data_IF_720950501764
#
_entry.id   IF_720950501764
#
_cell.length_a   1.000
_cell.length_b   1.000
_cell.length_c   1.000
_cell.angle_alpha   90.00
_cell.angle_beta   90.00
_cell.angle_gamma   90.00
#
_symmetry.space_group_name_H-M   'P 1'
#
loop_
_entity.id
_entity.type
_entity.pdbx_description
1 polymer ?
#
# COMPACT_ATOMS: atom_id res chain seq x y z
N UNK A 1 -2.25 15.34 -36.10
CA UNK A 1 -1.09 16.06 -35.19
C UNK A 1 0.07 15.42 -35.63
N UNK A 2 1.29 15.75 -35.82
CA UNK A 2 2.28 14.89 -35.55
C UNK A 2 2.88 15.87 -34.39
N UNK A 3 3.35 14.50 -33.98
CA UNK A 3 4.21 14.74 -32.21
C UNK A 3 4.91 15.60 -32.12
N UNK A 4 5.42 16.43 -30.81
CA UNK A 4 6.31 17.63 -30.62
C UNK A 4 7.61 16.90 -31.24
N UNK A 5 7.54 15.89 -30.76
CA UNK A 5 9.65 15.11 -31.39
C UNK A 5 9.48 14.77 -32.89
N UNK A 6 8.79 14.14 -33.72
CA UNK A 6 8.43 14.30 -34.46
C UNK A 6 8.94 16.13 -35.55
N UNK A 7 8.29 17.26 -34.88
CA UNK A 7 8.20 18.38 -35.91
C UNK A 7 10.31 19.33 -35.01
N UNK A 8 9.98 18.43 -34.02
CA UNK A 8 11.82 19.02 -33.84
C UNK A 8 12.94 18.17 -34.46
N UNK A 9 12.43 17.27 -35.29
CA UNK A 9 13.08 16.32 -36.13
C UNK A 9 14.14 15.50 -34.81
N UNK A 10 13.56 14.91 -34.39
CA UNK A 10 13.57 13.95 -33.25
C UNK A 10 12.64 12.64 -33.42
N UNK A 11 13.25 11.35 -33.50
CA UNK A 11 12.63 9.94 -33.60
C UNK A 11 12.32 9.41 -32.63
N UNK A 12 11.59 9.29 -32.20
CA UNK A 12 11.32 7.81 -30.62
C UNK A 12 11.59 6.68 -31.41
N UNK A 13 12.63 6.34 -30.92
CA UNK A 13 13.21 4.70 -31.25
C UNK A 13 12.22 3.79 -29.89
N UNK A 14 11.32 3.73 -30.06
CA UNK A 14 10.63 2.93 -28.91
C UNK A 14 11.39 1.12 -29.15
N UNK A 15 11.91 0.76 -27.68
CA UNK A 15 12.67 -0.29 -27.50
C UNK A 15 11.25 -1.30 -28.25
N UNK A 16 11.80 -2.36 -28.90
CA UNK A 16 10.93 -3.52 -29.16
C UNK A 16 10.36 -4.22 -27.72
N UNK A 17 9.20 -4.37 -27.47
CA UNK A 17 8.73 -5.21 -26.62
C UNK A 17 9.49 -6.40 -26.24
N UNK A 18 9.88 -6.73 -24.78
CA UNK A 18 10.72 -7.64 -24.41
C UNK A 18 12.09 -7.46 -24.79
N UNK A 19 12.65 -6.66 -25.44
CA UNK A 19 14.15 -6.40 -26.01
C UNK A 19 15.10 -5.14 -24.79
N UNK A 20 14.90 -4.95 -24.04
CA UNK A 20 15.39 -3.83 -22.67
C UNK A 20 17.13 -3.60 -23.44
N UNK A 21 17.55 -4.42 -23.53
CA UNK A 21 18.99 -4.39 -24.52
C UNK A 21 18.94 -3.33 -25.53
N UNK A 22 18.16 -2.89 -26.08
CA UNK A 22 17.61 -2.18 -26.95
C UNK A 22 17.53 -0.39 -26.48
N UNK A 23 17.49 -0.41 -25.27
CA UNK A 23 17.57 0.94 -24.32
C UNK A 23 19.46 1.42 -24.83
N UNK A 24 18.87 2.87 -25.59
CA UNK A 24 20.04 3.64 -26.26
C UNK A 24 21.40 3.43 -24.77
N UNK A 25 22.78 3.35 -25.05
CA UNK A 25 24.24 3.44 -24.45
C UNK A 25 23.91 4.41 -23.13
N UNK A 26 23.10 5.43 -22.92
CA UNK A 26 23.03 6.30 -21.85
C UNK A 26 23.58 6.30 -21.17
N UNK A 27 22.85 4.90 -20.00
CA UNK A 27 22.97 4.69 -18.53
C UNK A 27 24.78 4.38 -18.37
N UNK A 28 25.34 3.82 -19.15
CA UNK A 28 26.56 3.14 -19.08
C UNK A 28 27.57 4.76 -18.67
N UNK A 29 27.49 5.63 -19.33
CA UNK A 29 27.70 7.15 -19.18
C UNK A 29 27.45 7.82 -18.34
N UNK A 30 26.34 7.71 -17.23
CA UNK A 30 26.16 8.04 -16.12
C UNK A 30 26.35 7.54 -15.33
N UNK A 31 26.60 5.78 -14.96
CA UNK A 31 27.33 5.52 -14.10
C UNK A 31 28.93 5.70 -14.07
N UNK A 32 29.66 5.70 -15.54
CA UNK A 32 30.39 6.27 -15.71
C UNK A 32 31.41 7.76 -14.74
N UNK A 33 29.91 8.99 -15.05
CA UNK A 33 30.56 10.26 -14.64
C UNK A 33 30.22 9.76 -12.78
N UNK A 34 29.00 9.06 -12.52
CA UNK A 34 29.23 8.62 -11.17
C UNK A 34 30.58 8.33 -10.16
N UNK A 35 30.48 7.32 -10.92
CA UNK A 35 31.76 6.98 -10.25
C UNK A 35 33.44 7.30 -10.82
N UNK A 36 33.56 8.49 -11.75
CA UNK A 36 34.95 9.11 -12.00
C UNK A 36 34.77 10.52 -11.62
N UNK A 37 33.48 10.87 -11.72
CA UNK A 37 33.93 12.66 -11.62
C UNK A 37 33.37 12.59 -10.36
N UNK A 38 32.25 12.34 -9.50
CA UNK A 38 31.63 12.92 -8.12
C UNK A 38 32.32 12.16 -6.73
N UNK A 39 32.66 10.82 -7.04
CA UNK A 39 33.88 10.76 -5.75
C UNK A 39 34.77 11.73 -5.19
N UNK A 40 34.13 12.05 -3.94
CA UNK A 40 35.56 13.19 -3.20
C UNK A 40 34.95 14.51 -3.88
N UNK A 41 34.27 14.55 -4.47
CA UNK A 41 34.24 16.13 -4.81
C UNK A 41 33.79 16.99 -3.67
N UNK A 42 33.90 18.39 -3.22
CA UNK A 42 33.54 19.46 -2.59
C UNK A 42 33.18 20.31 -3.79
N UNK A 43 31.95 20.93 -3.43
CA UNK A 43 31.51 22.27 -4.24
C UNK A 43 30.48 23.11 -2.95
N UNK A 44 31.00 24.74 -3.57
CA UNK A 44 29.87 25.84 -2.66
C UNK A 44 28.41 25.41 -2.94
N UNK A 45 28.33 25.42 -4.19
CA UNK A 45 26.75 25.67 -5.21
C UNK A 45 27.13 24.64 -6.36
N UNK A 46 25.61 24.76 -7.00
CA UNK A 46 25.49 24.14 -8.13
C UNK A 46 26.18 24.82 -9.42
N UNK A 47 26.53 25.91 -9.04
CA UNK A 47 26.94 26.58 -10.22
C UNK A 47 29.07 26.77 -10.37
N UNK A 48 29.59 26.25 -8.99
CA UNK A 48 31.18 25.69 -9.07
C UNK A 48 31.28 24.02 -9.08
N UNK A 49 30.01 23.26 -9.21
CA UNK A 49 30.15 21.70 -9.58
C UNK A 49 29.89 21.78 -11.01
N UNK A 50 29.14 22.32 -11.84
CA UNK A 50 28.74 22.44 -13.16
C UNK A 50 30.16 23.03 -13.82
N UNK A 51 31.12 24.13 -13.11
CA UNK A 51 32.62 24.30 -13.63
C UNK A 51 33.19 23.21 -13.40
N UNK A 52 33.42 22.23 -12.17
CA UNK A 52 34.52 21.35 -12.20
C UNK A 52 33.66 20.38 -13.01
N UNK A 53 32.84 20.13 -13.23
CA UNK A 53 32.25 19.04 -14.47
C UNK A 53 32.89 19.32 -15.60
N UNK A 54 32.67 20.89 -16.69
CA UNK A 54 32.85 21.06 -17.18
C UNK A 54 34.23 21.08 -17.52
N UNK A 55 35.29 21.51 -16.34
CA UNK A 55 36.49 20.92 -16.67
C UNK A 55 37.41 19.33 -16.38
N UNK A 56 36.33 19.05 -15.63
CA UNK A 56 36.91 17.43 -16.09
C UNK A 56 36.54 16.47 -17.35
N UNK A 57 34.87 17.33 -18.34
CA UNK A 57 35.00 16.87 -19.47
C UNK A 57 36.20 17.14 -20.32
N UNK A 58 36.71 18.27 -19.96
CA UNK A 58 37.76 18.81 -21.72
C UNK A 58 38.82 17.88 -21.05
N UNK A 59 39.21 17.44 -19.90
CA UNK A 59 40.13 16.26 -19.53
C UNK A 59 39.89 15.33 -20.21
N UNK A 60 38.98 14.68 -20.03
CA UNK A 60 38.66 12.83 -20.19
C UNK A 60 38.18 13.35 -21.94
N UNK A 61 37.46 14.41 -22.61
CA UNK A 61 37.65 14.28 -24.02
C UNK A 61 39.00 14.35 -24.71
N UNK A 62 39.73 15.11 -24.38
CA UNK A 62 41.19 14.40 -24.53
C UNK A 62 42.16 13.48 -24.44
N UNK A 63 41.26 12.02 -23.81
CA UNK A 63 42.12 11.14 -23.67
C UNK A 63 41.26 10.46 -24.96
N UNK A 64 42.77 9.29 -25.48
CA UNK A 64 42.13 8.49 -26.68
C UNK A 64 40.74 7.79 -25.91
N UNK A 65 39.85 7.05 -26.80
CA UNK A 65 39.00 6.02 -26.28
C UNK A 65 38.85 4.59 -26.79
N UNK A 66 39.29 4.09 -26.01
CA UNK A 66 39.39 2.36 -26.09
C UNK A 66 38.53 1.98 -27.67
N UNK A 67 37.31 2.15 -27.74
CA UNK A 67 36.21 1.82 -28.20
C UNK A 67 36.58 2.21 -29.94
N UNK A 68 37.09 3.70 -29.63
CA UNK A 68 37.00 4.67 -30.85
C UNK A 68 38.44 4.55 -31.64
N UNK A 69 39.12 4.50 -30.69
CA UNK A 69 40.93 4.84 -31.21
C UNK A 69 40.96 6.11 -31.22
N UNK A 70 40.38 7.32 -31.05
CA UNK A 70 40.30 8.70 -30.88
C UNK A 70 39.91 9.21 -30.13
N UNK A 71 40.47 10.60 -29.59
CA UNK A 71 40.38 11.42 -28.84
C UNK A 71 38.98 12.34 -28.85
N UNK A 72 37.95 12.04 -28.09
CA UNK A 72 36.27 12.31 -28.30
C UNK A 72 36.18 13.62 -28.69
N UNK A 73 37.35 14.54 -28.66
CA UNK A 73 36.93 16.02 -28.75
C UNK A 73 37.24 16.07 -30.45
N UNK A 74 37.99 15.32 -31.13
CA UNK A 74 38.43 15.62 -32.64
C UNK A 74 37.32 15.17 -33.32
N UNK A 75 36.66 13.80 -32.75
CA UNK A 75 35.20 13.11 -33.46
C UNK A 75 34.52 13.98 -33.45
N UNK A 76 34.28 15.09 -32.48
CA UNK A 76 32.70 15.66 -32.46
C UNK A 76 33.29 17.03 -33.36
N UNK A 77 34.08 17.11 -33.81
CA UNK A 77 34.37 18.04 -35.07
C UNK A 77 34.19 17.53 -36.14
N UNK A 78 33.88 16.40 -36.12
CA UNK A 78 33.16 15.82 -37.70
C UNK A 78 32.03 14.87 -37.52
N UNK A 79 31.58 15.08 -36.71
CA UNK A 79 30.29 14.93 -36.08
C UNK A 79 28.98 16.24 -36.59
N UNK A 80 28.49 15.74 -37.81
CA UNK A 80 27.20 16.97 -38.34
C UNK A 80 26.21 16.67 -37.26
N UNK A 81 26.25 17.28 -36.18
CA UNK A 81 24.93 17.49 -35.98
C UNK A 81 24.66 18.38 -35.91
N UNK A 82 22.87 18.33 -35.82
CA UNK A 82 21.95 19.34 -36.45
C UNK A 82 21.84 19.96 -35.00
N UNK A 83 21.96 21.42 -35.31
CA UNK A 83 22.10 22.38 -34.02
C UNK A 83 20.23 21.97 -33.60
N UNK A 84 19.77 22.48 -32.31
CA UNK A 84 18.50 22.40 -31.43
C UNK A 84 18.03 23.53 -32.32
N UNK A 85 16.91 23.25 -32.50
CA UNK A 85 15.58 24.33 -32.83
C UNK A 85 16.08 25.41 -32.35
N UNK A 86 15.19 26.40 -33.11
CA UNK A 86 14.93 27.73 -32.17
C UNK A 86 13.84 27.78 -31.51
N UNK A 87 14.10 28.31 -30.06
CA UNK A 87 12.93 28.35 -29.04
C UNK A 87 11.70 28.69 -29.75
N UNK A 88 11.50 29.58 -30.36
CA UNK A 88 10.08 29.97 -31.11
C UNK A 88 9.03 28.89 -32.03
N UNK A 89 10.20 27.72 -32.16
CA UNK A 89 9.66 26.41 -32.75
C UNK A 89 8.54 25.40 -31.63
N UNK A 90 8.81 25.44 -30.68
CA UNK A 90 8.18 24.80 -29.22
C UNK A 90 7.45 25.72 -28.91
N UNK A 91 7.32 26.91 -28.94
CA UNK A 91 6.49 27.89 -27.95
C UNK A 91 5.18 27.44 -28.01
N UNK A 92 4.73 26.95 -29.53
CA UNK A 92 3.06 25.96 -29.06
C UNK A 92 2.61 24.84 -28.33
N UNK A 93 3.91 24.26 -27.60
CA UNK A 93 3.94 22.81 -27.15
C UNK A 93 4.09 23.36 -25.01
N UNK A 94 4.76 24.64 -25.22
CA UNK A 94 4.73 25.07 -23.77
C UNK A 94 3.55 25.21 -22.77
N UNK A 95 2.38 25.01 -23.53
CA UNK A 95 1.18 25.64 -22.84
C UNK A 95 0.61 24.18 -22.59
N UNK A 96 0.05 24.04 -21.37
CA UNK A 96 -0.15 22.68 -20.60
C UNK A 96 -1.61 23.73 -20.02
N UNK A 97 -2.86 22.85 -20.65
CA UNK A 97 -4.05 23.15 -20.15
C UNK A 97 -4.13 22.67 -18.53
N UNK A 98 -4.64 23.82 -17.80
CA UNK A 98 -5.09 23.20 -16.28
C UNK A 98 -6.36 24.00 -16.14
N UNK A 99 -7.30 22.99 -14.97
CA UNK A 99 -8.21 23.92 -14.83
C UNK A 99 -7.85 24.75 -13.19
N UNK A 100 -8.44 25.91 -13.38
CA UNK A 100 -8.38 26.92 -12.63
C UNK A 100 -9.25 26.36 -11.33
N UNK A 101 -8.47 26.32 -9.95
CA UNK A 101 -9.42 25.55 -8.94
C UNK A 101 -10.30 26.56 -8.03
N UNK A 102 -11.46 26.21 -7.40
CA UNK A 102 -12.39 27.13 -7.07
C UNK A 102 -11.94 28.35 -5.89
N UNK A 103 -10.97 27.78 -5.75
CA UNK A 103 -9.84 28.75 -4.03
C UNK A 103 -9.21 29.80 -5.40
N UNK A 104 -9.05 29.33 -6.58
CA UNK A 104 -8.44 30.40 -7.57
C UNK A 104 -7.18 30.13 -7.41
N UNK A 105 -6.88 29.01 -7.63
CA UNK A 105 -5.13 28.21 -7.99
C UNK A 105 -4.86 27.42 -9.03
N UNK A 106 -3.67 27.32 -9.81
CA UNK A 106 -3.34 26.56 -10.93
C UNK A 106 -2.34 25.69 -10.14
N UNK A 107 -2.08 24.24 -10.57
CA UNK A 107 -1.07 23.24 -10.38
C UNK A 107 -0.09 23.32 -11.34
N UNK A 108 0.94 23.50 -10.97
CA UNK A 108 2.03 23.64 -12.07
C UNK A 108 3.29 22.71 -11.26
N UNK A 109 3.75 21.61 -11.49
CA UNK A 109 5.34 21.05 -10.91
C UNK A 109 4.93 20.80 -9.68
N UNK A 110 3.76 20.42 -8.99
CA UNK A 110 3.85 20.42 -7.53
C UNK A 110 3.50 21.58 -6.58
N UNK A 111 3.52 22.81 -7.34
CA UNK A 111 2.78 23.91 -6.38
C UNK A 111 1.90 24.39 -6.86
N UNK A 112 1.07 25.21 -6.18
CA UNK A 112 0.06 25.87 -6.50
C UNK A 112 0.64 27.26 -6.30
N UNK A 113 -0.21 28.00 -8.01
CA UNK A 113 0.16 29.63 -8.47
C UNK A 113 -1.38 30.07 -8.04
N UNK A 114 -1.55 31.11 -7.52
CA UNK A 114 -2.67 31.98 -7.34
C UNK A 114 -2.79 32.73 -8.47
N UNK A 115 -4.74 32.59 -9.49
CA UNK A 115 -4.43 33.60 -10.34
C UNK A 115 -6.07 34.47 -9.81
N UNK A 116 -6.54 35.37 -11.02
CA UNK A 116 -7.40 36.33 -10.03
C UNK A 116 -8.45 35.69 -10.30
N UNK A 117 -9.39 35.78 -8.83
CA UNK A 117 -10.60 34.90 -8.63
C UNK A 117 -11.84 35.01 -9.67
N UNK A 118 -11.66 36.02 -10.35
CA UNK A 118 -12.84 35.86 -11.74
C UNK A 118 -12.34 34.31 -12.60
N UNK A 119 -11.50 34.10 -12.68
CA UNK A 119 -10.94 32.91 -13.44
C UNK A 119 -11.15 31.61 -12.64
N UNK A 120 -11.35 31.12 -11.43
CA UNK A 120 -11.95 30.63 -10.54
C UNK A 120 -12.95 29.22 -11.80
N UNK A 121 -12.63 27.86 -11.32
CA UNK A 121 -13.20 27.17 -12.58
C UNK A 121 -13.11 27.10 -13.99
N UNK A 122 -12.46 28.32 -14.46
CA UNK A 122 -12.45 27.89 -16.16
C UNK A 122 -10.74 27.35 -15.78
N UNK A 123 -10.84 27.22 -17.61
CA UNK A 123 -9.49 26.52 -18.01
C UNK A 123 -8.85 27.19 -18.50
N UNK A 124 -7.89 27.61 -18.01
CA UNK A 124 -6.23 28.25 -18.23
C UNK A 124 -5.63 27.24 -19.03
N UNK A 125 -4.44 27.83 -19.63
CA UNK A 125 -2.88 27.23 -19.69
C UNK A 125 -1.45 27.68 -18.88
N UNK A 126 -0.87 26.50 -18.49
CA UNK A 126 -0.15 27.46 -18.02
C UNK A 126 1.47 27.05 -18.58
N UNK A 127 2.84 27.99 -18.50
CA UNK A 127 3.98 28.04 -19.61
C UNK A 127 4.75 28.69 -18.34
N UNK A 128 5.99 27.51 -18.73
CA UNK A 128 7.29 28.24 -18.23
C UNK A 128 8.24 28.69 -19.10
N UNK A 129 8.65 29.73 -18.96
CA UNK A 129 9.62 30.72 -19.55
C UNK A 129 10.53 31.50 -18.51
N UNK A 130 12.13 31.22 -18.66
CA UNK A 130 12.91 32.23 -18.48
C UNK A 130 13.24 32.26 -16.85
N UNK A 131 12.03 30.92 -16.08
CA UNK A 131 12.33 30.66 -14.97
C UNK A 131 10.84 31.70 -14.13
N UNK A 132 10.12 31.90 -14.96
CA UNK A 132 8.53 32.19 -14.88
C UNK A 132 7.68 31.30 -15.00
N UNK A 133 6.61 30.92 -14.23
CA UNK A 133 5.50 30.46 -14.73
C UNK A 133 4.51 31.74 -15.05
N UNK A 134 4.10 31.58 -16.39
CA UNK A 134 2.80 32.36 -16.57
C UNK A 134 1.50 31.38 -16.99
N UNK A 135 0.43 32.25 -16.47
CA UNK A 135 -1.04 31.36 -16.73
C UNK A 135 -1.52 32.89 -17.93
N UNK A 136 -2.55 31.76 -18.34
CA UNK A 136 -3.20 32.27 -19.50
C UNK A 136 -4.54 31.71 -19.40
N UNK A 137 -5.72 32.64 -19.61
CA UNK A 137 -6.90 32.40 -19.95
C UNK A 137 -7.79 33.41 -20.96
N UNK A 138 -8.66 33.22 -21.68
CA UNK A 138 -9.38 34.23 -22.85
C UNK A 138 -8.07 34.22 -23.87
N UNK A 139 -7.03 33.79 -23.85
CA UNK A 139 -5.94 34.88 -24.71
C UNK A 139 -5.01 35.69 -24.04
N UNK A 140 -5.51 36.24 -22.48
CA UNK A 140 -4.82 37.10 -22.14
C UNK A 140 -3.94 36.26 -20.84
N UNK A 141 -2.41 36.75 -20.43
CA UNK A 141 -1.83 36.43 -19.40
C UNK A 141 -2.61 36.89 -17.78
N UNK A 142 -3.00 35.99 -17.42
CA UNK A 142 -3.93 36.41 -16.38
C UNK A 142 -2.95 36.57 -14.62
N UNK A 143 -1.96 35.20 -14.83
CA UNK A 143 -0.75 35.60 -13.28
C UNK A 143 0.01 35.47 -13.61
N UNK A 144 1.61 36.08 -13.41
CA UNK A 144 3.01 35.78 -13.50
C UNK A 144 3.41 35.30 -12.59
N UNK A 145 4.33 34.43 -11.80
CA UNK A 145 5.00 33.95 -10.92
C UNK A 145 6.32 33.40 -11.29
N UNK A 146 7.04 34.00 -10.29
CA UNK A 146 8.60 33.46 -10.05
C UNK A 146 8.64 31.92 -9.99
N UNK A 147 9.17 30.87 -10.35
CA UNK A 147 9.18 29.40 -10.79
C UNK A 147 9.46 29.00 -8.83
N UNK A 148 8.86 28.20 -8.49
CA UNK A 148 9.45 28.02 -7.07
C UNK A 148 10.02 26.11 -6.54
N UNK A 149 10.61 25.77 -6.59
CA UNK A 149 11.24 24.69 -6.59
C UNK A 149 10.82 23.49 -5.31
N UNK A 150 10.15 24.34 -4.42
CA UNK A 150 9.85 23.36 -3.40
C UNK A 150 8.33 22.51 -3.58
N UNK A 151 8.51 21.56 -3.54
CA UNK A 151 6.72 20.75 -3.82
C UNK A 151 6.42 21.07 -2.52
N UNK A 152 4.57 21.08 -3.28
CA UNK A 152 3.76 21.51 -2.12
C UNK A 152 3.49 23.39 -1.47
N UNK A 153 4.75 23.69 -1.94
CA UNK A 153 4.51 25.02 -1.52
C UNK A 153 2.89 26.16 -2.45
N UNK A 154 2.43 27.06 -1.30
CA UNK A 154 1.40 28.13 -2.37
C UNK A 154 2.22 29.43 -2.77
N UNK A 155 1.95 30.22 -3.82
CA UNK A 155 2.28 31.37 -4.36
C UNK A 155 1.02 31.68 -4.66
N UNK A 156 0.55 33.14 -4.25
CA UNK A 156 -0.53 34.28 -4.04
C UNK A 156 0.07 35.02 -5.06
N UNK A 157 -0.76 35.47 -5.88
CA UNK A 157 -1.25 36.71 -6.81
C UNK A 157 -1.53 37.79 -6.52
N UNK A 158 -0.87 39.10 -6.71
CA UNK A 158 -1.10 40.46 -6.61
C UNK A 158 -3.03 40.40 -6.75
N UNK A 159 -3.47 41.32 -5.72
CA UNK A 159 -5.20 40.94 -6.39
C UNK A 159 -5.88 40.26 -6.36
N UNK A 160 -5.22 38.83 -5.99
CA UNK A 160 -6.19 37.96 -6.43
C UNK A 160 -7.83 37.60 -6.02
N UNK A 161 -8.07 38.39 -4.71
CA UNK A 161 -9.57 38.37 -4.58
C UNK A 161 -10.18 39.72 -4.85
N UNK A 162 -9.15 40.89 -5.27
CA UNK A 162 -10.16 41.93 -5.24
C UNK A 162 -10.80 42.09 -6.40
N UNK A 163 -12.06 43.43 -5.48
CA UNK A 163 -13.78 43.07 -5.99
C UNK A 163 -14.47 42.19 -5.58
N UNK A 164 -13.99 41.04 -5.32
CA UNK A 164 -14.80 40.37 -4.19
C UNK A 164 -15.42 40.83 -3.46
N UNK A 165 -17.13 41.45 -3.57
CA UNK A 165 -17.51 41.88 -2.62
C UNK A 165 -17.18 40.36 -1.73
N UNK A 166 -17.00 40.83 -0.21
CA UNK A 166 -16.99 40.20 0.93
C UNK A 166 -18.58 39.54 0.43
N UNK A 167 -18.89 38.01 0.42
CA UNK A 167 -20.51 38.15 0.25
C UNK A 167 -20.91 38.41 2.01
N UNK A 168 -21.47 39.48 1.99
CA UNK A 168 -22.18 39.38 3.45
C UNK A 168 -22.27 37.99 3.94
N UNK A 169 -21.41 37.34 4.27
CA UNK A 169 -21.32 35.67 4.68
C UNK A 169 -22.54 36.13 5.68
N UNK A 170 -23.91 35.28 5.94
CA UNK A 170 -23.91 35.36 7.48
C UNK A 170 -23.05 35.77 8.51
N UNK A 171 -22.88 36.49 8.91
CA UNK A 171 -22.13 36.87 9.92
C UNK A 171 -22.02 35.32 10.97
N UNK A 172 -21.64 34.85 11.03
CA UNK A 172 -21.21 33.76 11.94
C UNK A 172 -20.40 34.90 13.21
N UNK A 173 -21.15 35.13 13.93
CA UNK A 173 -20.55 36.30 14.92
C UNK A 173 -18.53 35.44 15.43
N UNK A 174 -17.94 36.51 14.93
CA UNK A 174 -16.42 36.19 15.25
C UNK A 174 -16.21 35.92 16.63
N UNK A 175 -16.15 34.68 16.87
CA UNK A 175 -15.65 34.32 18.68
C UNK A 175 -14.15 35.13 18.85
N UNK A 176 -15.23 36.64 19.27
CA UNK A 176 -14.18 37.71 19.77
C UNK A 176 -14.46 37.46 21.35
N UNK A 177 -13.29 37.14 22.25
CA UNK A 177 -13.26 37.41 23.22
C UNK A 177 -13.34 39.07 23.31
N UNK A 178 -14.85 39.50 24.08
CA UNK A 178 -15.03 40.58 25.07
C UNK A 178 -14.16 40.58 25.94
N UNK A 179 -13.42 41.55 26.03
CA UNK A 179 -12.75 42.13 27.44
C UNK A 179 -14.22 42.96 28.45
N UNK A 180 -14.72 41.73 29.24
CA UNK A 180 -15.50 42.67 30.13
C UNK A 180 -14.88 43.29 31.12
N UNK A 181 -15.42 44.25 31.28
CA UNK A 181 -14.74 45.17 32.37
C UNK A 181 -14.12 44.06 33.64
N UNK A 182 -13.24 43.42 34.21
CA UNK A 182 -13.13 42.77 35.12
C UNK A 182 -14.62 43.00 36.63
N UNK A 183 -15.14 42.06 36.26
CA UNK A 183 -16.19 42.01 37.54
C UNK A 183 -15.20 42.05 38.66
N UNK A 184 -15.44 42.65 39.72
CA UNK A 184 -14.53 42.27 40.88
C UNK A 184 -14.56 41.03 40.98
N UNK A 185 -14.02 39.78 40.27
CA UNK A 185 -14.12 38.79 41.09
C UNK A 185 -13.45 39.06 42.01
N UNK A 186 -13.92 38.37 43.23
CA UNK A 186 -12.82 38.56 44.82
C UNK A 186 -12.13 37.52 44.60
N UNK A 187 -11.07 37.36 44.17
CA UNK A 187 -10.02 36.72 44.15
C UNK A 187 -9.55 36.09 45.84
N UNK A 188 -10.96 35.20 45.86
CA UNK A 188 -10.81 34.06 47.48
C UNK A 188 -9.95 32.92 46.75
N UNK A 189 -9.12 32.66 47.91
CA UNK A 189 -7.92 31.95 47.92
C UNK A 189 -8.50 30.38 47.09
N UNK A 190 -7.53 29.92 46.86
CA UNK A 190 -7.40 28.23 45.78
C UNK A 190 -8.44 27.31 46.85
N UNK A 191 -8.20 27.71 48.08
CA UNK A 191 -9.04 26.76 49.20
C UNK A 191 -10.55 26.99 49.02
N UNK A 192 -11.06 28.23 48.73
CA UNK A 192 -12.65 28.43 48.80
C UNK A 192 -12.62 27.43 47.41
N UNK A 193 -12.14 27.00 46.39
CA UNK A 193 -13.05 26.41 44.79
C UNK A 193 -12.39 24.55 45.27
N UNK A 194 -11.84 24.75 46.09
CA UNK A 194 -11.14 23.25 46.66
C UNK A 194 -12.54 22.47 47.70
N UNK A 195 -12.99 23.69 48.78
CA UNK A 195 -14.34 23.40 49.10
C UNK A 195 -15.66 23.24 48.50
N UNK A 196 -15.80 24.01 47.28
CA UNK A 196 -17.16 23.37 46.74
C UNK A 196 -17.33 22.66 45.56
N UNK A 197 -15.97 22.15 45.54
CA UNK A 197 -15.85 21.32 44.04
C UNK A 197 -15.55 19.84 44.99
N UNK A 198 -15.46 19.87 46.02
CA UNK A 198 -14.58 18.32 46.53
C UNK A 198 -13.43 17.78 45.78
N UNK A 199 -12.35 19.16 45.67
CA UNK A 199 -11.30 19.40 44.61
C UNK A 199 -10.44 18.67 44.17
N UNK A 200 -9.85 17.76 45.29
CA UNK A 200 -8.98 17.03 45.26
C UNK A 200 -8.96 15.51 44.85
N UNK A 201 -9.89 14.72 44.92
CA UNK A 201 -10.41 13.28 44.03
C UNK A 201 -11.18 13.59 42.69
N UNK A 202 -11.99 14.85 41.96
CA UNK A 202 -11.93 15.00 40.87
C UNK A 202 -10.79 15.45 40.07
N UNK A 203 -9.29 16.07 40.59
CA UNK A 203 -8.36 16.54 39.65
C UNK A 203 -7.61 15.21 39.65
N UNK A 204 -7.34 14.39 40.61
CA UNK A 204 -6.82 13.27 40.73
C UNK A 204 -7.54 12.38 39.73
N UNK A 205 -8.80 12.22 39.97
CA UNK A 205 -9.28 11.02 38.76
C UNK A 205 -9.16 11.53 37.18
N UNK A 206 -8.76 12.54 37.12
CA UNK A 206 -9.00 13.18 35.70
C UNK A 206 -7.17 13.13 35.07
N UNK A 207 -6.40 13.51 36.25
CA UNK A 207 -5.22 13.23 36.15
C UNK A 207 -5.28 11.63 35.53
N UNK A 208 -5.57 10.67 36.40
CA UNK A 208 -5.04 9.22 36.38
C UNK A 208 -5.47 9.17 34.75
N UNK A 209 -6.78 9.32 34.50
CA UNK A 209 -7.69 9.45 33.37
C UNK A 209 -6.85 9.82 31.96
N UNK A 210 -6.00 10.96 31.71
CA UNK A 210 -5.11 11.62 31.31
C UNK A 210 -3.86 10.71 30.91
N UNK A 211 -2.89 9.80 32.22
CA UNK A 211 -2.02 9.14 32.07
C UNK A 211 -2.28 7.47 31.25
N UNK A 212 -3.65 6.83 31.94
CA UNK A 212 -4.05 5.87 30.80
C UNK A 212 -4.15 6.17 29.31
N UNK A 213 -4.66 7.39 29.22
CA UNK A 213 -4.63 7.84 27.49
C UNK A 213 -3.36 8.12 27.20
N UNK A 214 -2.45 8.27 27.88
CA UNK A 214 -1.26 8.70 27.09
C UNK A 214 -0.22 7.33 27.41
N UNK A 215 -0.56 6.07 27.91
CA UNK A 215 -0.13 4.88 27.94
C UNK A 215 -0.90 4.10 27.18
N UNK A 216 -1.98 5.03 26.46
CA UNK A 216 -2.93 4.04 25.09
C UNK A 216 -3.61 3.00 25.87
N UNK A 217 -3.74 3.14 27.15
CA UNK A 217 -5.03 2.66 27.51
C UNK A 217 -6.34 3.01 27.64
N UNK A 218 -6.88 3.30 26.74
CA UNK A 218 -8.05 3.95 26.20
C UNK A 218 -9.31 3.68 26.93
N UNK A 219 -9.63 2.12 27.13
CA UNK A 219 -10.75 1.47 27.22
C UNK A 219 -10.85 1.58 29.17
N UNK A 220 -9.35 1.04 29.30
CA UNK A 220 -9.10 1.54 31.23
C UNK A 220 -9.47 3.16 31.72
N UNK A 221 -8.87 3.80 30.69
CA UNK A 221 -9.85 5.44 30.87
C UNK A 221 -11.03 5.58 30.70
N UNK A 222 -11.53 5.17 29.46
CA UNK A 222 -13.07 5.26 29.47
C UNK A 222 -14.11 4.89 30.44
N UNK A 223 -13.36 3.26 31.12
CA UNK A 223 -14.13 2.34 31.95
C UNK A 223 -13.77 2.91 33.51
N UNK A 224 -12.91 3.76 33.57
CA UNK A 224 -12.20 4.50 35.19
C UNK A 224 -13.41 4.69 36.14
N UNK A 225 -14.53 5.48 35.47
CA UNK A 225 -15.66 6.22 36.12
C UNK A 225 -16.17 5.18 37.09
N UNK A 226 -16.78 4.14 35.99
CA UNK A 226 -17.39 3.22 35.99
C UNK A 226 -17.39 1.83 37.08
N UNK A 227 -15.78 1.87 37.07
CA UNK A 227 -15.07 1.10 37.65
C UNK A 227 -14.56 1.57 39.10
N UNK A 228 -14.60 2.63 39.24
CA UNK A 228 -14.58 3.35 41.14
C UNK A 228 -16.05 3.37 41.24
N UNK A 229 -17.12 3.56 40.40
CA UNK A 229 -18.53 3.69 41.18
C UNK A 229 -18.24 2.11 41.95
N UNK A 230 -18.32 1.00 40.78
CA UNK A 230 -18.28 -0.09 41.58
C UNK A 230 -17.41 -0.48 42.42
N UNK A 231 -16.19 0.02 42.65
CA UNK A 231 -15.21 -0.40 43.60
C UNK A 231 -15.80 0.13 44.95
N UNK A 232 -16.17 1.17 44.81
CA UNK A 232 -17.33 1.77 45.98
C UNK A 232 -17.62 0.87 46.98
N UNK A 233 -18.67 0.37 46.14
CA UNK A 233 -19.73 -0.94 46.75
C UNK A 233 -19.08 -2.19 46.86
N UNK A 234 -18.36 -2.49 45.66
CA UNK A 234 -17.87 -4.35 46.08
C UNK A 234 -16.43 -3.95 47.41
N UNK A 235 -16.01 -3.06 47.42
CA UNK A 235 -14.67 -2.96 48.06
C UNK A 235 -13.79 -3.80 47.95
N UNK A 236 -13.28 -4.14 46.35
CA UNK A 236 -12.33 -4.94 45.97
C UNK A 236 -10.84 -4.29 46.87
N UNK A 237 -9.79 -5.31 46.77
CA UNK A 237 -8.39 -5.17 46.79
C UNK A 237 -7.98 -3.71 46.04
N UNK A 238 -6.80 -3.25 46.38
CA UNK A 238 -6.41 -1.96 45.76
C UNK A 238 -5.63 -3.03 44.36
N UNK A 239 -5.55 -4.00 44.35
CA UNK A 239 -4.74 -4.84 43.27
C UNK A 239 -5.53 -5.57 42.44
N UNK A 240 -7.11 -5.94 43.29
CA UNK A 240 -8.26 -6.82 42.31
C UNK A 240 -8.31 -5.44 41.67
N UNK A 241 -8.49 -4.20 41.91
CA UNK A 241 -9.24 -2.83 41.03
C UNK A 241 -8.50 -2.95 39.79
N UNK A 242 -6.81 -2.99 40.30
CA UNK A 242 -6.19 -2.46 39.29
C UNK A 242 -6.05 -3.59 38.10
N UNK A 243 -5.98 -4.89 38.62
CA UNK A 243 -6.08 -5.87 37.64
C UNK A 243 -7.54 -6.02 36.66
N UNK A 244 -8.64 -5.57 37.44
CA UNK A 244 -10.09 -5.63 36.76
C UNK A 244 -9.73 -4.46 35.42
N UNK A 245 -9.32 -3.26 35.92
CA UNK A 245 -9.44 -2.34 34.92
C UNK A 245 -8.23 -2.67 33.68
N UNK A 246 -6.97 -3.23 34.81
CA UNK A 246 -6.29 -3.85 32.97
C UNK A 246 -6.39 -5.17 31.87
N UNK A 247 -7.58 -6.11 32.82
CA UNK A 247 -8.03 -6.78 32.44
C UNK A 247 -9.07 -6.56 31.05
N UNK A 248 -9.76 -5.52 31.76
CA UNK A 248 -10.71 -4.54 30.76
C UNK A 248 -10.09 -3.95 29.25
N UNK A 249 -8.79 -4.00 29.91
CA UNK A 249 -7.65 -3.15 28.62
C UNK A 249 -7.63 -4.03 27.67
N UNK A 250 -7.13 -5.16 28.48
CA UNK A 250 -6.59 -6.30 27.22
C UNK A 250 -7.52 -6.99 26.61
N UNK A 251 -8.65 -7.07 27.33
CA UNK A 251 -9.87 -7.84 27.00
C UNK A 251 -10.38 -6.65 25.40
N UNK A 252 -10.53 -5.68 25.47
CA UNK A 252 -10.87 -4.52 24.14
C UNK A 252 -9.63 -4.83 23.26
N UNK A 253 -8.13 -4.66 24.00
CA UNK A 253 -7.62 -4.73 22.67
C UNK A 253 -7.32 -6.05 21.72
N UNK A 254 -7.43 -7.28 22.69
CA UNK A 254 -7.41 -9.00 21.92
C UNK A 254 -8.98 -8.46 20.51
N UNK A 255 -9.64 -8.17 21.53
CA UNK A 255 -11.27 -8.04 20.41
C UNK A 255 -10.78 -7.42 19.32
N UNK A 256 -10.14 -6.14 19.33
CA UNK A 256 -9.80 -5.20 18.50
C UNK A 256 -8.91 -5.51 17.51
N UNK A 257 -7.79 -6.05 18.20
CA UNK A 257 -6.67 -6.93 17.50
C UNK A 257 -7.35 -8.07 16.39
N UNK A 258 -8.38 -9.05 17.32
CA UNK A 258 -8.67 -9.92 16.23
C UNK A 258 -9.59 -9.37 15.29
N UNK A 259 -10.57 -8.58 15.36
CA UNK A 259 -11.03 -7.79 14.31
C UNK A 259 -10.62 -6.99 13.05
N UNK A 260 -9.05 -6.50 13.39
CA UNK A 260 -8.51 -6.23 12.09
C UNK A 260 -7.72 -7.25 11.68
N UNK A 261 -7.04 -8.34 12.47
CA UNK A 261 -6.97 -9.00 11.42
C UNK A 261 -7.92 -9.98 10.42
N UNK A 262 -8.73 -10.43 11.17
CA UNK A 262 -10.07 -11.05 10.30
C UNK A 262 -10.17 -9.76 9.02
N UNK A 263 -10.53 -8.39 9.42
CA UNK A 263 -10.28 -7.57 7.97
C UNK A 263 -9.13 -7.74 7.04
N UNK A 264 -8.07 -8.23 7.54
CA UNK A 264 -6.55 -8.40 6.96
C UNK A 264 -6.75 -9.70 6.23
N UNK A 265 -7.30 -10.52 6.85
CA UNK A 265 -6.99 -11.81 6.36
C UNK A 265 -7.61 -12.24 4.87
N UNK A 266 -8.87 -11.38 4.65
CA UNK A 266 -9.33 -11.69 3.36
C UNK A 266 -10.36 -12.75 3.18
N UNK A 267 -10.66 -13.35 4.26
CA UNK A 267 -11.72 -14.34 4.14
C UNK A 267 -12.67 -13.96 3.14
N UNK A 268 -13.17 -14.98 2.29
CA UNK A 268 -14.62 -15.31 1.58
C UNK A 268 -15.69 -15.10 2.18
N UNK A 269 -15.44 -15.67 3.59
CA UNK A 269 -16.90 -15.76 4.11
C UNK A 269 -16.37 -16.04 5.48
N UNK A 270 -17.00 -16.67 6.47
CA UNK A 270 -16.94 -17.35 7.85
C UNK A 270 -17.51 -18.52 8.01
N UNK A 271 -16.86 -19.69 8.30
CA UNK A 271 -17.00 -20.79 8.36
C UNK A 271 -15.98 -21.31 9.71
N UNK A 272 -16.57 -22.40 10.53
CA UNK A 272 -15.93 -22.83 11.77
C UNK A 272 -15.69 -24.49 11.39
N UNK A 273 -15.05 -24.91 12.11
CA UNK A 273 -15.06 -26.17 12.59
C UNK A 273 -15.98 -27.02 13.11
N UNK A 274 -17.19 -26.30 13.63
CA UNK A 274 -18.10 -26.90 14.83
C UNK A 274 -19.47 -27.14 13.57
N UNK A 275 -19.62 -26.02 12.18
CA UNK A 275 -20.26 -26.25 10.92
C UNK A 275 -19.56 -27.60 10.41
N UNK A 276 -18.30 -27.96 10.45
CA UNK A 276 -18.26 -29.02 9.36
C UNK A 276 -18.66 -30.24 9.89
N UNK A 277 -20.06 -31.12 8.99
CA UNK A 277 -20.23 -32.83 9.34
C UNK A 277 -19.09 -33.49 8.86
N UNK A 278 -18.10 -34.22 10.02
CA UNK A 278 -16.97 -35.09 9.90
C UNK A 278 -17.73 -36.00 9.31
N UNK A 279 -19.10 -37.00 10.05
CA UNK A 279 -19.78 -37.94 9.63
C UNK A 279 -20.47 -37.88 7.91
N UNK A 280 -20.50 -37.02 6.95
CA UNK A 280 -20.77 -36.66 6.20
C UNK A 280 -19.84 -37.06 5.40
N UNK A 281 -18.50 -36.57 5.89
CA UNK A 281 -17.39 -36.98 5.16
C UNK A 281 -16.00 -37.52 5.57
N UNK A 282 -16.52 -39.55 6.02
CA UNK A 282 -15.86 -39.88 6.85
C UNK A 282 -14.41 -40.53 6.08
N UNK A 283 -13.75 -39.69 4.89
CA UNK A 283 -12.54 -39.99 4.57
C UNK A 283 -11.66 -39.13 4.87
N UNK A 284 -12.44 -38.24 6.04
CA UNK A 284 -11.13 -37.31 6.74
C UNK A 284 -11.18 -37.55 8.38
N UNK A 285 -9.80 -37.83 8.15
CA UNK A 285 -8.99 -38.09 9.74
C UNK A 285 -9.97 -36.78 10.78
N UNK A 286 -11.15 -37.08 11.42
CA UNK A 286 -11.43 -35.82 12.42
C UNK A 286 -10.22 -35.19 13.64
N UNK A 287 -9.82 -36.37 13.86
CA UNK A 287 -8.18 -36.49 14.81
C UNK A 287 -7.23 -35.58 14.08
N UNK A 288 -6.69 -35.66 12.85
CA UNK A 288 -5.80 -34.44 12.27
C UNK A 288 -6.02 -33.46 12.29
N UNK A 289 -7.43 -33.19 11.69
CA UNK A 289 -8.13 -31.70 11.65
C UNK A 289 -8.02 -30.90 12.75
N UNK A 290 -8.35 -31.91 14.19
CA UNK A 290 -8.40 -31.12 15.05
C UNK A 290 -6.83 -31.07 15.83
N UNK A 291 -5.98 -31.69 15.58
CA UNK A 291 -4.47 -31.70 15.93
C UNK A 291 -4.24 -29.91 15.02
N UNK A 292 -4.27 -29.91 13.69
CA UNK A 292 -4.29 -28.99 12.58
C UNK A 292 -5.02 -27.76 13.33
N UNK A 293 -6.32 -28.07 14.02
CA UNK A 293 -6.73 -26.55 15.02
C UNK A 293 -6.00 -26.19 16.12
N UNK A 294 -4.94 -26.86 16.41
CA UNK A 294 -3.96 -26.38 17.66
C UNK A 294 -2.85 -25.02 16.85
N UNK A 295 -2.59 -25.49 15.60
CA UNK A 295 -1.90 -24.31 14.81
C UNK A 295 0.07 -24.61 14.75
N UNK A 296 -0.21 -25.41 15.52
CA UNK A 296 1.17 -26.41 16.02
C UNK A 296 2.23 -26.20 14.52
N UNK A 297 1.42 -26.75 13.37
CA UNK A 297 2.22 -26.75 12.20
C UNK A 297 2.45 -25.22 11.87
N UNK A 298 1.78 -24.41 11.67
CA UNK A 298 2.16 -22.83 12.34
C UNK A 298 3.37 -22.61 12.30
N UNK A 299 3.63 -23.11 13.66
CA UNK A 299 5.10 -22.57 14.51
C UNK A 299 6.08 -23.33 14.27
N UNK A 300 6.02 -24.58 13.38
CA UNK A 300 6.95 -25.83 13.03
C UNK A 300 7.73 -25.49 11.04
N UNK A 301 6.30 -24.26 10.61
CA UNK A 301 6.64 -23.97 9.15
C UNK A 301 6.17 -25.35 8.46
N UNK A 302 5.30 -26.13 8.96
CA UNK A 302 4.87 -26.86 7.93
C UNK A 302 3.75 -26.71 7.48
N UNK A 303 3.47 -26.99 5.64
CA UNK A 303 2.22 -27.20 4.77
C UNK A 303 1.33 -27.99 5.67
N UNK A 304 -0.06 -27.46 4.98
CA UNK A 304 -1.15 -28.19 4.72
C UNK A 304 -2.17 -27.84 3.10
N UNK A 305 -2.01 -29.22 2.99
CA UNK A 305 -2.40 -29.55 1.62
C UNK A 305 -3.79 -29.97 2.06
N UNK A 306 -5.16 -29.42 1.16
CA UNK A 306 -6.24 -30.11 0.93
C UNK A 306 -6.32 -30.46 -0.46
N UNK A 307 -6.37 -32.01 -0.44
CA UNK A 307 -7.10 -32.24 -2.12
C UNK A 307 -8.34 -33.28 -2.29
N UNK A 308 -8.81 -33.45 -3.44
CA UNK A 308 -10.02 -34.03 -3.78
C UNK A 308 -10.50 -33.09 -4.71
N UNK A 309 -11.98 -34.22 -5.03
CA UNK A 309 -12.64 -33.56 -6.09
C UNK A 309 -13.79 -31.54 -5.84
N UNK A 310 -14.04 -31.46 -6.55
CA UNK A 310 -15.25 -30.12 -6.31
C UNK A 310 -15.99 -30.41 -5.10
N UNK A 311 -16.62 -29.46 -3.87
CA UNK A 311 -17.30 -29.58 -3.17
C UNK A 311 -17.54 -30.67 -2.36
N UNK A 312 -16.13 -31.65 -1.35
CA UNK A 312 -16.10 -32.14 -0.84
C UNK A 312 -15.83 -31.07 0.85
N UNK A 313 -15.60 -30.03 0.52
CA UNK A 313 -15.15 -29.28 2.18
C UNK A 313 -14.00 -28.88 1.99
N UNK A 314 -12.74 -28.94 0.94
CA UNK A 314 -11.35 -28.13 1.20
C UNK A 314 -11.68 -26.50 1.92
N UNK A 315 -12.13 -25.94 1.14
CA UNK A 315 -12.31 -24.33 1.43
C UNK A 315 -12.51 -24.38 2.57
N UNK A 316 -13.87 -24.94 3.19
CA UNK A 316 -14.85 -24.73 3.95
C UNK A 316 -13.49 -25.13 5.08
N UNK A 317 -12.86 -26.59 5.09
CA UNK A 317 -11.39 -26.72 6.25
C UNK A 317 -10.77 -25.62 6.03
N UNK A 318 -10.12 -25.00 5.21
CA UNK A 318 -9.09 -24.05 5.26
C UNK A 318 -9.96 -22.77 6.09
N UNK A 319 -10.53 -22.20 5.43
CA UNK A 319 -11.43 -20.96 5.91
C UNK A 319 -11.64 -21.13 7.97
N UNK A 320 -11.95 -22.38 8.17
CA UNK A 320 -12.20 -23.16 9.15
C UNK A 320 -11.05 -22.81 10.10
N UNK A 321 -9.57 -23.19 9.84
CA UNK A 321 -8.87 -23.11 10.28
C UNK A 321 -8.39 -21.71 10.51
N UNK A 322 -8.58 -21.13 9.02
CA UNK A 322 -8.40 -19.28 9.26
C UNK A 322 -8.92 -18.75 10.57
N UNK A 323 -10.27 -19.02 10.60
CA UNK A 323 -10.59 -18.46 11.72
C UNK A 323 -10.18 -19.31 13.19
N UNK A 324 -9.53 -20.18 13.17
CA UNK A 324 -9.09 -20.08 14.21
C UNK A 324 -8.07 -19.81 14.29
N UNK A 325 -6.89 -19.79 13.48
CA UNK A 325 -5.94 -19.08 13.71
C UNK A 325 -5.49 -17.64 14.04
N UNK A 326 -6.61 -16.73 13.70
CA UNK A 326 -7.07 -15.82 14.04
C UNK A 326 -7.37 -15.18 15.52
N UNK A 327 -8.38 -16.32 16.02
CA UNK A 327 -8.76 -16.29 17.39
C UNK A 327 -7.17 -16.91 18.35
N UNK A 328 -6.55 -17.81 17.82
CA UNK A 328 -5.42 -17.53 18.51
C UNK A 328 -4.01 -16.50 18.25
N UNK A 329 -4.17 -15.53 17.80
CA UNK A 329 -3.75 -14.44 17.33
C UNK A 329 -2.39 -14.52 16.30
N UNK A 330 -2.88 -15.29 15.64
CA UNK A 330 -1.70 -15.45 14.16
C UNK A 330 -2.66 -15.10 12.79
N UNK A 331 -1.12 -14.09 12.23
CA UNK A 331 -1.86 -12.95 10.88
C UNK A 331 -1.97 -14.59 9.95
N UNK A 332 -2.95 -14.16 9.55
CA UNK A 332 -3.66 -14.85 8.31
C UNK A 332 -3.77 -13.83 7.15
N UNK A 333 -3.62 -14.89 5.74
CA UNK A 333 -4.07 -14.25 4.67
C UNK A 333 -4.05 -14.91 3.59
N UNK A 334 -5.51 -15.13 3.04
CA UNK A 334 -6.73 -15.71 2.58
C UNK A 334 -6.58 -15.40 1.14
N UNK A 335 -6.64 -15.97 -0.58
CA UNK A 335 -6.22 -15.66 -1.81
C UNK A 335 -6.65 -16.56 -2.53
N UNK A 336 -7.90 -16.81 -3.53
CA UNK A 336 -7.36 -18.00 -4.60
C UNK A 336 -6.01 -17.61 -5.44
N UNK A 337 -5.72 -19.30 -6.08
CA UNK A 337 -4.29 -18.73 -7.11
C UNK A 337 -4.44 -17.47 -7.71
N UNK A 338 -5.44 -18.08 -8.71
CA UNK A 338 -6.05 -17.06 -9.80
C UNK A 338 -5.78 -15.51 -9.31
N UNK A 339 -5.94 -15.18 -8.41
CA UNK A 339 -6.14 -13.79 -7.79
C UNK A 339 -4.75 -13.57 -7.32
N UNK A 340 -3.93 -14.18 -6.82
CA UNK A 340 -2.03 -14.25 -6.34
C UNK A 340 -1.90 -13.79 -7.41
N UNK A 341 -1.77 -14.83 -8.77
CA UNK A 341 -1.69 -14.62 -9.95
C UNK A 341 -1.34 -13.17 -11.01
N UNK A 342 -2.98 -12.76 -10.60
CA UNK A 342 -3.60 -11.79 -11.41
C UNK A 342 -2.58 -10.49 -10.61
N UNK A 343 -2.36 -10.49 -9.47
CA UNK A 343 -2.09 -9.06 -8.94
C UNK A 343 -0.54 -9.27 -8.82
N UNK A 344 0.05 -10.32 -8.39
CA UNK A 344 1.70 -10.30 -9.01
C UNK A 344 2.17 -10.17 -10.21
N UNK A 345 1.20 -10.33 -11.23
CA UNK A 345 1.66 -9.79 -12.63
C UNK A 345 1.25 -8.50 -12.81
N UNK A 346 0.14 -7.88 -12.08
CA UNK A 346 0.15 -6.66 -12.45
C UNK A 346 1.56 -5.56 -11.71
N UNK A 347 1.52 -6.15 -10.40
CA UNK A 347 2.70 -5.76 -9.68
C UNK A 347 4.24 -5.78 -10.02
N UNK A 348 4.11 -6.78 -10.82
CA UNK A 348 5.49 -7.05 -12.05
C UNK A 348 5.80 -6.08 -13.36
N UNK A 349 4.25 -5.70 -13.87
CA UNK A 349 4.17 -5.06 -14.80
C UNK A 349 4.33 -3.51 -14.65
N UNK A 350 4.20 -3.50 -13.18
CA UNK A 350 4.28 -1.72 -12.88
C UNK A 350 5.84 -1.62 -11.76
N UNK A 351 6.72 -3.15 -12.08
CA UNK A 351 8.38 -2.90 -11.28
C UNK A 351 7.57 -2.41 -10.07
N UNK A 352 7.12 -3.18 -9.68
CA UNK A 352 6.60 -3.36 -7.97
C UNK A 352 6.56 -4.40 -7.08
N UNK A 353 6.63 -5.55 -7.63
CA UNK A 353 7.02 -6.89 -7.37
C UNK A 353 7.35 -7.29 -5.86
N UNK A 354 8.76 -6.54 -5.19
CA UNK A 354 9.13 -6.70 -4.20
C UNK A 354 8.41 -6.73 -3.35
N UNK A 355 7.54 -5.19 -3.24
CA UNK A 355 6.58 -4.88 -2.24
C UNK A 355 5.33 -5.55 -2.28
N UNK A 356 4.79 -6.21 -3.08
CA UNK A 356 3.63 -6.70 -3.08
C UNK A 356 3.82 -8.25 -2.74
N UNK A 357 5.03 -8.82 -3.54
CA UNK A 357 5.52 -10.34 -2.29
C UNK A 357 5.15 -9.76 -1.49
N UNK A 358 5.92 -9.08 -0.46
CA UNK A 358 6.37 -9.27 0.81
C UNK A 358 4.32 -9.19 1.57
N UNK A 359 3.35 -8.95 0.89
CA UNK A 359 2.03 -9.16 1.46
C UNK A 359 1.69 -10.52 1.78
N UNK A 360 2.34 -11.37 0.60
CA UNK A 360 1.78 -13.13 0.88
C UNK A 360 3.15 -13.17 1.36
N UNK A 361 4.25 -13.21 2.02
CA UNK A 361 4.85 -13.66 2.96
C UNK A 361 5.39 -13.10 4.05
N UNK A 362 4.81 -12.35 4.58
CA UNK A 362 4.59 -11.55 5.67
C UNK A 362 3.67 -11.99 6.78
N UNK A 363 2.39 -13.12 6.14
CA UNK A 363 1.71 -13.46 7.25
C UNK A 363 2.19 -15.10 7.70
N UNK A 364 1.90 -15.23 9.08
CA UNK A 364 2.31 -16.61 9.38
C UNK A 364 1.31 -17.40 8.56
N UNK A 365 0.60 -17.63 8.59
CA UNK A 365 -0.19 -18.34 7.25
C UNK A 365 -0.47 -17.95 6.23
N UNK A 366 -0.17 -18.17 5.27
CA UNK A 366 -0.91 -18.21 3.82
C UNK A 366 -1.84 -18.99 3.15
N UNK A 367 -2.98 -18.84 2.99
CA UNK A 367 -4.31 -19.76 2.18
C UNK A 367 -3.86 -19.42 1.40
N UNK A 368 -3.77 -20.56 0.06
CA UNK A 368 -4.07 -20.41 -1.52
C UNK A 368 -5.27 -21.37 -1.80
N UNK A 369 -6.55 -21.24 -2.54
CA UNK A 369 -7.58 -21.68 -2.71
C UNK A 369 -7.64 -21.73 -4.40
N UNK A 370 -7.89 -22.74 -4.25
CA UNK A 370 -8.70 -23.13 -5.33
C UNK A 370 -7.33 -24.03 -6.73
N UNK A 371 -6.43 -24.23 -6.34
CA UNK A 371 -5.54 -24.71 -7.25
C UNK A 371 -6.44 -25.62 -8.15
N UNK A 372 -5.84 -25.85 -9.53
CA UNK A 372 -5.59 -26.50 -10.63
C UNK A 372 -7.29 -26.64 -11.27
N UNK A 373 -7.52 -25.16 -11.44
CA UNK A 373 -8.64 -24.88 -12.13
C UNK A 373 -8.37 -23.79 -13.75
N UNK A 374 -7.11 -23.36 -13.47
CA UNK A 374 -6.62 -22.69 -14.98
C UNK A 374 -5.36 -22.84 -15.12
N UNK A 375 -4.71 -23.23 -16.14
CA UNK A 375 -3.40 -23.39 -16.52
C UNK A 375 -2.76 -22.04 -16.57
N UNK A 376 -1.34 -22.38 -16.48
CA UNK A 376 -0.52 -21.39 -16.29
C UNK A 376 -0.13 -21.12 -17.15
N UNK A 377 0.26 -19.71 -17.30
CA UNK A 377 1.92 -19.34 -18.31
C UNK A 377 3.05 -19.30 -17.29
N UNK A 378 4.15 -19.44 -17.98
CA UNK A 378 5.50 -19.39 -17.43
C UNK A 378 5.57 -18.06 -16.70
N UNK A 379 5.06 -17.05 -16.96
CA UNK A 379 5.33 -16.09 -15.63
C UNK A 379 4.50 -16.11 -14.41
N UNK A 380 3.42 -16.75 -14.75
CA UNK A 380 2.24 -17.00 -13.20
C UNK A 380 3.29 -18.05 -12.63
N UNK A 381 3.58 -19.61 -13.10
CA UNK A 381 4.43 -20.42 -12.67
C UNK A 381 5.36 -19.75 -11.36
N UNK A 382 6.65 -18.60 -12.35
CA UNK A 382 7.70 -18.52 -11.63
C UNK A 382 7.51 -17.60 -10.26
N UNK A 383 6.24 -17.05 -10.72
CA UNK A 383 5.81 -16.19 -9.70
C UNK A 383 5.04 -17.05 -8.52
N UNK A 384 4.54 -17.82 -8.77
CA UNK A 384 3.68 -19.12 -7.59
C UNK A 384 5.15 -19.62 -7.12
N UNK A 385 6.16 -19.94 -7.46
CA UNK A 385 7.78 -20.79 -7.60
C UNK A 385 8.12 -19.33 -6.17
N UNK A 386 8.02 -18.02 -6.72
CA UNK A 386 9.07 -16.76 -5.87
C UNK A 386 8.01 -17.40 -4.33
N UNK A 387 6.83 -17.24 -4.12
CA UNK A 387 5.92 -16.98 -3.15
C UNK A 387 6.49 -18.51 -2.45
N UNK A 388 6.13 -19.53 -3.11
CA UNK A 388 6.37 -20.32 -2.10
C UNK A 388 7.73 -20.71 -1.78
N UNK A 389 8.83 -20.58 -2.62
CA UNK A 389 10.64 -20.44 -2.13
C UNK A 389 10.51 -19.82 -0.94
N UNK A 390 10.34 -18.20 -0.92
CA UNK A 390 10.34 -17.27 -0.33
C UNK A 390 9.67 -17.65 1.61
N UNK A 391 8.83 -18.49 1.25
CA UNK A 391 8.04 -18.50 2.37
C UNK A 391 8.53 -20.21 3.39
N UNK A 392 9.27 -20.86 2.22
CA UNK A 392 9.29 -22.42 2.33
C UNK A 392 10.94 -22.36 3.79
N UNK A 393 10.39 -23.14 4.87
CA UNK A 393 11.47 -22.98 6.40
C UNK A 393 10.67 -21.63 6.88
N UNK A 394 9.95 -20.60 6.25
CA UNK A 394 9.92 -19.05 7.23
C UNK A 394 8.64 -19.03 7.53
N UNK A 395 7.45 -19.92 6.91
CA UNK A 395 6.34 -19.47 7.19
C UNK A 395 5.35 -20.42 6.73
N UNK A 396 4.59 -20.97 7.07
CA UNK A 396 3.29 -21.87 6.72
C UNK A 396 2.27 -21.66 5.62
N UNK A 397 2.47 -22.61 4.40
CA UNK A 397 1.26 -21.95 3.33
C UNK A 397 -0.04 -23.68 3.61
N UNK A 398 -1.05 -23.43 3.62
CA UNK A 398 -2.19 -23.91 3.64
C UNK A 398 -3.01 -23.82 1.80
N UNK A 399 -3.04 -25.09 1.08
CA UNK A 399 -3.69 -25.00 -0.31
C UNK A 399 -4.55 -26.22 -0.20
N UNK A 400 -5.50 -25.51 -0.91
CA UNK A 400 -6.77 -26.88 -1.52
C UNK A 400 -6.05 -26.67 -3.04
N UNK A 401 -6.51 -27.63 -3.28
CA UNK A 401 -6.33 -28.40 -4.94
C UNK A 401 -7.42 -29.29 -5.08
N UNK A 402 -8.05 -29.66 -6.59
CA UNK A 402 -8.40 -30.47 -7.13
C UNK A 402 -7.87 -31.35 -7.89
N UNK A 403 -6.34 -30.70 -7.97
CA UNK A 403 -5.64 -32.12 -8.85
C UNK A 403 -4.69 -32.56 -8.33
N UNK A 404 -4.31 -34.05 -8.41
CA UNK A 404 -3.16 -34.69 -7.88
C UNK A 404 -1.51 -34.20 -8.31
N UNK A 405 -0.77 -34.85 -7.60
CA UNK A 405 0.71 -34.07 -7.20
C UNK A 405 0.91 -34.37 -9.40
N UNK A 406 0.81 -35.20 -9.45
CA UNK A 406 1.44 -35.86 -10.83
C UNK A 406 0.51 -34.59 -12.46
N UNK A 407 -0.31 -33.77 -12.00
CA UNK A 407 -0.83 -33.14 -13.06
C UNK A 407 -0.61 -31.64 -12.61
N UNK A 408 0.36 -31.45 -11.79
CA UNK A 408 1.06 -29.90 -11.63
C UNK A 408 1.68 -29.72 -12.46
N UNK A 409 2.23 -31.00 -13.32
CA UNK A 409 3.28 -30.29 -14.78
C UNK A 409 2.90 -29.83 -15.66
N UNK A 410 1.69 -30.42 -15.92
CA UNK A 410 0.59 -29.84 -16.92
C UNK A 410 -0.03 -28.62 -16.46
N UNK A 411 -0.44 -28.26 -15.30
CA UNK A 411 -0.91 -27.01 -14.57
C UNK A 411 0.02 -26.39 -14.96
N UNK A 412 1.15 -26.33 -14.97
CA UNK A 412 2.27 -25.29 -14.85
C UNK A 412 3.04 -24.87 -15.80
N UNK A 413 2.56 -26.06 -17.10
CA UNK A 413 3.09 -25.58 -18.40
C UNK A 413 4.99 -26.09 -18.22
N UNK A 414 5.35 -26.16 -16.75
CA UNK A 414 6.61 -26.37 -16.73
C UNK A 414 6.94 -27.45 -16.08
N UNK A 415 7.06 -28.63 -16.22
CA UNK A 415 7.37 -29.73 -15.53
C UNK A 415 8.46 -30.09 -14.57
N UNK A 416 9.42 -29.21 -14.99
CA UNK A 416 10.68 -28.86 -13.65
C UNK A 416 10.53 -28.05 -13.13
N UNK A 417 9.82 -26.75 -13.33
CA UNK A 417 9.76 -25.96 -12.24
C UNK A 417 8.36 -26.40 -10.95
N UNK A 418 7.17 -27.02 -11.68
CA UNK A 418 6.54 -27.94 -10.78
C UNK A 418 6.83 -28.87 -9.81
N UNK A 419 7.83 -29.84 -10.23
CA UNK A 419 8.41 -30.57 -9.48
C UNK A 419 9.20 -29.63 -8.43
N UNK A 420 9.89 -28.41 -8.52
CA UNK A 420 10.58 -27.67 -7.50
C UNK A 420 9.65 -26.67 -6.69
N UNK A 421 8.47 -26.70 -7.13
CA UNK A 421 7.34 -26.20 -6.34
C UNK A 421 7.10 -27.27 -5.40
N UNK A 422 6.80 -28.55 -6.06
CA UNK A 422 6.19 -29.31 -5.06
C UNK A 422 7.20 -29.88 -3.77
N UNK A 423 8.21 -30.27 -4.41
CA UNK A 423 9.42 -30.27 -3.69
C UNK A 423 9.58 -29.78 -2.56
N UNK A 424 9.41 -28.43 -2.20
CA UNK A 424 9.37 -27.56 -1.48
C UNK A 424 8.25 -27.09 -0.35
N UNK A 425 6.97 -27.32 -1.15
CA UNK A 425 5.51 -27.61 -0.55
C UNK A 425 5.29 -28.75 0.26
N UNK A 426 6.15 -29.74 -0.06
CA UNK A 426 6.05 -31.34 -0.02
C UNK A 426 6.80 -31.86 1.34
N UNK A 427 8.14 -30.93 1.70
CA UNK A 427 9.33 -31.96 2.35
C UNK A 427 8.84 -31.55 3.56
N UNK A 428 7.95 -30.33 3.95
CA UNK A 428 7.19 -30.38 5.40
C UNK A 428 5.77 -29.99 5.58
N UNK A 429 5.09 -31.05 5.38
CA UNK A 429 3.49 -30.68 4.80
C UNK A 429 2.29 -32.08 5.27
N UNK A 430 1.52 -32.02 5.81
CA UNK A 430 0.24 -32.34 6.13
C UNK A 430 -0.66 -32.63 5.02
N UNK A 431 -0.65 -33.89 4.74
CA UNK A 431 -1.04 -33.93 2.93
C UNK A 431 -2.73 -34.60 3.10
N UNK A 432 -3.80 -33.72 3.26
CA UNK A 432 -5.43 -34.37 3.69
C UNK A 432 -6.06 -34.25 2.32
N UNK A 433 -6.79 -35.84 1.84
CA UNK A 433 -6.80 -36.27 0.47
C UNK A 433 -8.36 -37.08 0.84
N UNK A 434 -8.86 -35.85 0.63
CA UNK A 434 -10.95 -35.91 0.78
C UNK A 434 -11.46 -36.36 -0.44
N UNK A 435 -12.17 -37.28 0.13
CA UNK A 435 -12.66 -38.20 -0.92
C UNK A 435 -14.44 -38.53 -0.54
N UNK A 436 -15.44 -38.13 -1.52
CA UNK A 436 -16.86 -38.11 -1.06
C UNK A 436 -17.43 -37.54 -1.88
N UNK A 437 -18.90 -37.38 -1.38
CA UNK A 437 -19.97 -36.70 -2.21
C UNK A 437 -19.63 -35.29 -1.96
N UNK A 438 -19.84 -34.45 -2.92
CA UNK A 438 -20.01 -32.92 -3.00
C UNK A 438 -21.52 -32.56 -1.90
N UNK A 439 -20.94 -31.70 -0.95
CA UNK A 439 -21.88 -30.97 -0.16
C UNK A 439 -22.75 -30.34 -0.85
N UNK A 440 -22.45 -29.78 -1.67
CA UNK A 440 -23.52 -28.44 -2.60
C UNK A 440 -24.15 -29.19 -3.57
N UNK A 441 -23.98 -30.47 -4.20
CA UNK A 441 -24.89 -31.52 -4.50
C UNK A 441 -26.29 -32.00 -3.59
N UNK A 442 -25.36 -32.76 -2.39
CA UNK A 442 -26.67 -32.66 -0.99
C UNK A 442 -27.37 -31.62 -0.78
N UNK A 443 -27.02 -30.08 -0.89
CA UNK A 443 -27.82 -28.98 -0.39
C UNK A 443 -29.30 -28.68 -1.15
N UNK A 444 -28.47 -29.20 -2.84
CA UNK A 444 -29.53 -28.86 -4.09
C UNK A 444 -30.40 -30.37 -3.90
N UNK A 445 -30.09 -31.49 -3.32
CA UNK A 445 -31.13 -32.72 -3.75
C UNK A 445 -31.70 -32.24 -2.17
N UNK A 446 -31.60 -31.99 -1.05
CA UNK A 446 -32.68 -31.49 0.04
C UNK A 446 -33.30 -30.45 -0.33
N UNK A 447 -32.81 -29.46 -1.22
CA UNK A 447 -33.55 -28.17 -1.56
C UNK A 447 -34.69 -28.78 -2.76
N UNK A 448 -34.82 -30.01 -3.44
CA UNK A 448 -35.38 -30.05 -4.27
C UNK A 448 -35.37 -29.65 -5.63
N UNK A 449 -34.05 -29.68 -6.11
CA UNK A 449 -33.93 -28.95 -6.93
C UNK A 449 -33.29 -29.65 -8.45
N UNK A 450 -33.04 -31.43 -7.75
CA UNK A 450 -32.16 -32.38 -8.73
C UNK A 450 -33.29 -33.34 -8.19
N UNK A 451 -34.21 -33.77 -9.44
CA UNK A 451 -34.91 -34.61 -9.93
C UNK A 451 -34.10 -36.03 -9.69
N UNK A 452 -34.17 -37.51 -9.37
CA UNK A 452 -33.51 -38.52 -9.41
C UNK A 452 -32.68 -38.70 -10.85
N UNK A 453 -31.53 -38.79 -10.89
CA UNK A 453 -30.87 -39.55 -12.45
C UNK A 453 -32.21 -40.57 -12.50
N UNK A 454 -32.74 -40.77 -13.69
CA UNK A 454 -33.27 -42.13 -14.42
C UNK A 454 -32.33 -42.93 -14.67
N UNK A 455 -32.78 -44.06 -13.81
CA UNK A 455 -32.07 -45.44 -13.87
C UNK A 455 -32.73 -46.31 -15.35
N UNK A 456 -31.37 -46.23 -16.28
CA UNK A 456 -31.71 -47.20 -17.54
C UNK A 456 -30.72 -47.77 -17.54
#
# INVERSE_FOLDING_TARGET
>A
MPTLLQRLGLFTKVCKVRRPETKGKVERGVQYVKNNFLPGKRFVDLQDLNQQALHWCERINRRIHGTTGERPIDRLREENLSPIPSAERWEKYLHEPRQVSRDGFVSYDGVRYGVPWRYSGREGTVREVNGWVEIWADGTCIARHQKVYRSRATVFCENQYAGLTTAQGYAYPRPQARQISSQQVEVRSLDVYEQLTGGGSMIELEQARLRLEELGLQQAALLLDAHLEAASHGQPTYLSFLNMLLDAEIAERQKRNMEVRTKLAHLPYRKTLEEFDFAFQPSIDERLIRELATMTFVTRHENVLFLGPPGVGKSHLAVALAVEAISQGISVYFVSLSQLIEDLRKAYTENRLDKRLRIYIRPKLLIIDEIGYLPFDSLAANLFFQVVSARYERGSILLTSNKSFGEWGELMGDPILATAILDRLLHHSHIVNIRGNSYRLREKMRTGAYGSPSTT
#
